data_IF_485004507841
#
_entry.id   IF_485004507841
#
_cell.length_a   1.000
_cell.length_b   1.000
_cell.length_c   1.000
_cell.angle_alpha   90.00
_cell.angle_beta   90.00
_cell.angle_gamma   90.00
#
_symmetry.space_group_name_H-M   'P 1'
#
loop_
_entity.id
_entity.type
_entity.pdbx_description
1 polymer ?
#
# COMPACT_ATOMS: atom_id res chain seq x y z
N UNK A 1 -19.10 10.92 -0.62
CA UNK A 1 -17.99 11.42 -0.35
C UNK A 1 -16.64 11.38 -0.74
N UNK A 2 -15.98 12.39 -0.81
CA UNK A 2 -14.63 11.95 -1.44
C UNK A 2 -13.53 11.10 -1.83
N UNK A 3 -13.20 10.30 -2.03
CA UNK A 3 -12.22 9.32 -1.41
C UNK A 3 -10.91 10.12 -1.53
N UNK A 4 -11.04 11.32 -2.46
CA UNK A 4 -9.47 11.75 -2.43
C UNK A 4 -9.69 12.77 -0.90
N UNK A 5 -10.72 13.54 -0.70
CA UNK A 5 -10.54 14.05 0.92
C UNK A 5 -10.11 12.85 1.91
N UNK A 6 -10.80 11.40 1.42
CA UNK A 6 -10.33 10.82 3.13
C UNK A 6 -8.61 10.41 2.94
N UNK A 7 -8.24 10.27 1.52
CA UNK A 7 -6.03 10.23 1.24
C UNK A 7 -5.50 11.73 2.19
N UNK A 8 -6.52 12.35 1.81
CA UNK A 8 -5.76 14.29 1.82
C UNK A 8 -5.66 13.73 3.59
N UNK A 9 -7.07 13.42 4.55
CA UNK A 9 -6.89 13.65 5.58
C UNK A 9 -6.15 12.54 6.25
N UNK A 10 -5.90 11.51 5.40
CA UNK A 10 -5.13 10.45 6.13
C UNK A 10 -3.39 10.80 6.19
N UNK A 11 -3.24 11.50 5.27
CA UNK A 11 -2.06 12.51 4.70
C UNK A 11 -1.54 13.23 5.72
N UNK A 12 -2.48 14.20 6.22
CA UNK A 12 -2.63 14.86 7.15
C UNK A 12 -2.12 14.24 8.28
N UNK A 13 -2.99 13.56 9.05
CA UNK A 13 -2.90 12.40 9.98
C UNK A 13 -1.08 12.22 10.41
N UNK A 14 -0.67 11.41 8.97
CA UNK A 14 0.83 10.85 9.12
C UNK A 14 1.76 12.22 9.38
N UNK A 15 1.05 13.71 8.73
CA UNK A 15 2.07 14.75 8.97
C UNK A 15 2.08 15.06 10.74
N UNK A 16 1.08 15.02 11.47
CA UNK A 16 0.85 15.26 12.88
C UNK A 16 1.58 14.17 13.66
N UNK A 17 1.75 12.71 12.84
CA UNK A 17 1.89 11.80 13.89
C UNK A 17 3.42 11.73 13.78
N UNK A 18 4.13 12.43 12.61
CA UNK A 18 5.44 12.29 12.31
C UNK A 18 5.55 13.66 13.34
N UNK A 19 5.51 14.97 13.79
CA UNK A 19 4.89 15.99 14.44
C UNK A 19 5.19 15.57 15.86
N UNK A 20 4.47 14.87 16.51
CA UNK A 20 3.91 14.58 17.90
C UNK A 20 5.22 13.70 18.41
N UNK A 21 5.65 12.59 17.35
CA UNK A 21 6.96 11.70 17.40
C UNK A 21 8.45 12.90 17.63
N UNK A 22 8.59 13.94 16.77
CA UNK A 22 9.83 14.60 16.95
C UNK A 22 9.62 15.28 18.41
N UNK A 23 8.37 15.52 18.77
CA UNK A 23 8.43 16.41 20.25
C UNK A 23 8.42 15.50 21.05
N UNK A 24 8.85 13.85 21.36
CA UNK A 24 8.54 12.82 22.56
C UNK A 24 7.07 12.37 22.71
N UNK A 25 6.38 12.79 22.12
CA UNK A 25 4.70 12.88 22.41
C UNK A 25 4.05 11.39 21.62
N UNK A 26 4.98 10.13 21.96
CA UNK A 26 5.29 9.03 21.37
C UNK A 26 3.56 8.14 21.10
N UNK A 27 2.51 8.31 22.17
CA UNK A 27 1.57 7.78 22.60
C UNK A 27 0.56 8.42 21.27
N UNK A 28 0.89 9.64 20.97
CA UNK A 28 -0.28 10.74 20.33
C UNK A 28 0.23 10.80 18.89
N UNK A 29 2.08 10.45 18.56
CA UNK A 29 1.96 9.43 17.30
C UNK A 29 1.24 8.52 16.76
N UNK A 30 1.54 7.56 17.90
CA UNK A 30 0.84 6.11 17.83
C UNK A 30 -0.25 5.57 17.10
N UNK A 31 -1.03 6.73 17.56
CA UNK A 31 -2.66 7.26 17.53
C UNK A 31 -2.80 7.92 16.28
N UNK A 32 -2.22 8.71 15.56
CA UNK A 32 -2.56 9.54 14.63
C UNK A 32 -1.38 8.51 13.40
N UNK A 33 -0.85 7.85 13.43
CA UNK A 33 -0.21 6.84 12.85
C UNK A 33 -1.64 6.28 12.61
N UNK A 34 -2.15 5.28 13.60
CA UNK A 34 -2.98 4.07 13.33
C UNK A 34 -4.34 5.23 12.77
N UNK A 35 -4.62 6.48 12.96
CA UNK A 35 -5.60 7.32 12.03
C UNK A 35 -5.65 7.44 10.37
N UNK A 36 -4.03 7.58 10.00
CA UNK A 36 -3.88 7.70 9.05
C UNK A 36 -3.62 6.06 8.75
N UNK A 37 -3.45 5.26 8.52
CA UNK A 37 -3.31 4.09 7.93
C UNK A 37 -5.20 3.48 8.24
N UNK A 38 -6.10 3.95 8.84
CA UNK A 38 -7.72 3.78 9.00
C UNK A 38 -7.88 4.22 7.59
N UNK A 39 -7.49 5.80 7.33
CA UNK A 39 -8.07 6.48 6.28
C UNK A 39 -7.54 5.84 4.89
N UNK A 40 -6.25 6.19 5.15
CA UNK A 40 -5.62 5.13 3.73
C UNK A 40 -6.27 4.03 3.22
N UNK A 41 -6.48 3.06 3.93
CA UNK A 41 -6.90 1.68 3.76
C UNK A 41 -8.51 1.58 2.95
N UNK A 42 -9.31 2.17 3.83
CA UNK A 42 -10.37 3.22 3.29
C UNK A 42 -10.96 3.26 2.48
N UNK A 43 -9.51 4.12 2.15
CA UNK A 43 -9.56 5.40 0.50
C UNK A 43 -9.36 4.45 -0.44
N UNK A 44 -8.53 3.55 -0.38
CA UNK A 44 -8.41 2.65 -1.12
C UNK A 44 -9.47 1.66 -1.98
N UNK A 45 -9.48 0.93 -0.44
CA UNK A 45 -11.06 -0.06 -0.18
C UNK A 45 -11.69 0.56 -1.23
N UNK A 46 -12.48 2.07 -0.98
CA UNK A 46 -13.35 2.74 -1.50
C UNK A 46 -13.00 3.12 -3.41
N UNK A 47 -11.87 3.19 -3.75
CA UNK A 47 -11.40 3.56 -5.09
C UNK A 47 -11.26 2.15 -5.92
N UNK A 48 -10.99 1.00 -5.60
CA UNK A 48 -10.80 -0.43 -6.07
C UNK A 48 -12.29 -0.72 -6.33
N UNK A 49 -13.74 -0.25 -5.25
CA UNK A 49 -14.74 -0.69 -5.17
C UNK A 49 -14.98 -1.81 -4.04
N UNK A 50 -13.79 -2.04 -3.40
CA UNK A 50 -14.08 -3.34 -2.31
C UNK A 50 -15.31 -3.05 -1.32
N UNK A 51 -15.23 -1.85 -0.95
CA UNK A 51 -16.64 -1.42 0.05
C UNK A 51 -17.12 -0.03 -0.67
N UNK A 52 -18.19 -0.14 -0.46
CA UNK A 52 -19.12 1.15 -0.08
C UNK A 52 -19.43 2.06 0.65
N UNK A 53 -19.86 3.54 0.34
CA UNK A 53 -19.94 4.41 1.51
C UNK A 53 -20.58 3.79 2.93
N UNK A 54 -21.49 3.33 1.77
CA UNK A 54 -22.79 2.82 3.71
C UNK A 54 -21.97 1.42 3.97
N UNK A 55 -20.58 0.99 4.01
CA UNK A 55 -19.94 -0.13 4.46
C UNK A 55 -19.29 0.77 5.75
N UNK A 56 -18.55 1.70 4.95
CA UNK A 56 -17.51 2.62 6.35
C UNK A 56 -18.41 2.97 7.94
N UNK A 57 -19.80 2.82 8.31
CA UNK A 57 -20.44 2.96 9.67
C UNK A 57 -20.11 1.65 9.53
N UNK A 58 -20.13 0.30 9.20
CA UNK A 58 -20.29 -0.78 9.58
C UNK A 58 -18.94 -1.73 10.00
N UNK A 59 -18.07 -1.00 9.17
CA UNK A 59 -16.61 -1.53 9.34
C UNK A 59 -16.02 -0.57 10.88
N UNK A 60 -16.23 0.41 10.32
CA UNK A 60 -15.83 1.15 11.92
C UNK A 60 -14.76 1.69 12.20
N UNK A 61 -13.51 1.11 13.21
CA UNK A 61 -12.36 1.13 13.09
C UNK A 61 -11.85 -0.17 13.33
N UNK A 62 -12.82 -1.73 12.69
CA UNK A 62 -12.07 -2.94 12.41
C UNK A 62 -11.41 -3.29 11.16
N UNK A 63 -10.09 -3.39 11.44
CA UNK A 63 -9.26 -3.58 10.17
C UNK A 63 -9.06 -5.01 10.13
N UNK A 64 -9.50 -5.94 10.69
CA UNK A 64 -9.70 -7.03 10.64
C UNK A 64 -10.78 -7.66 9.17
N UNK A 65 -11.38 -6.64 9.32
CA UNK A 65 -12.70 -6.46 8.45
C UNK A 65 -12.18 -6.06 7.12
N UNK A 66 -11.30 -5.20 6.98
CA UNK A 66 -10.49 -4.51 5.90
C UNK A 66 -9.48 -5.88 5.36
N UNK A 67 -8.56 -6.46 6.04
CA UNK A 67 -7.94 -7.30 5.49
C UNK A 67 -8.74 -8.28 5.13
N UNK A 68 -9.93 -8.86 5.42
CA UNK A 68 -10.51 -10.26 4.78
C UNK A 68 -10.49 -9.93 3.56
N UNK A 69 -11.22 -8.96 3.34
CA UNK A 69 -11.39 -8.00 1.88
C UNK A 69 -10.47 -8.19 0.89
N UNK A 70 -8.89 -7.07 1.57
CA UNK A 70 -8.33 -7.55 0.78
C UNK A 70 -7.34 -8.62 0.50
N UNK A 71 -7.41 -9.27 1.42
CA UNK A 71 -7.28 -10.70 0.48
C UNK A 71 -8.17 -11.41 -0.32
N UNK A 72 -9.52 -11.41 0.11
CA UNK A 72 -10.38 -12.00 -1.17
C UNK A 72 -9.96 -10.85 -2.95
N UNK A 73 -10.24 -10.01 -2.19
CA UNK A 73 -9.63 -9.15 -3.77
C UNK A 73 -8.56 -9.37 -4.33
N UNK A 74 -7.36 -9.92 -3.43
CA UNK A 74 -5.90 -10.64 -4.00
C UNK A 74 -5.91 -11.80 -5.07
N UNK A 75 -7.05 -12.31 -4.15
CA UNK A 75 -7.33 -14.01 -4.65
C UNK A 75 -8.24 -13.80 -6.11
N UNK A 76 -9.07 -12.96 -6.08
CA UNK A 76 -10.01 -13.06 -7.29
C UNK A 76 -9.64 -12.07 -8.45
N UNK A 77 -8.50 -11.18 -8.25
CA UNK A 77 -7.94 -10.66 -9.08
C UNK A 77 -7.02 -11.18 -9.93
N UNK A 78 -7.36 -12.00 -11.55
CA UNK A 78 -6.13 -12.04 -12.27
C UNK A 78 -4.82 -11.68 -12.14
N UNK A 79 -4.85 -10.18 -12.14
CA UNK A 79 -3.41 -9.98 -12.07
C UNK A 79 -2.46 -9.26 -10.99
N UNK A 80 -3.21 -9.07 -9.93
CA UNK A 80 -2.52 -9.21 -8.76
C UNK A 80 -2.67 -10.32 -8.08
N UNK A 81 -3.21 -11.49 -8.21
CA UNK A 81 -3.34 -13.16 -8.21
C UNK A 81 -1.94 -13.64 -8.38
N UNK A 82 -1.29 -13.11 -9.69
CA UNK A 82 -0.05 -13.56 -10.37
C UNK A 82 1.00 -12.61 -9.89
N UNK A 83 0.40 -11.75 -9.81
CA UNK A 83 1.88 -10.59 -8.66
C UNK A 83 2.11 -10.73 -7.37
N UNK A 84 1.23 -11.12 -6.30
CA UNK A 84 1.20 -11.58 -5.49
C UNK A 84 1.15 -12.97 -5.11
N UNK A 85 2.15 -13.66 -4.47
CA UNK A 85 2.60 -15.02 -3.94
C UNK A 85 0.77 -15.01 -2.83
N UNK A 86 0.09 -15.65 -2.62
CA UNK A 86 -0.97 -15.71 -1.50
C UNK A 86 -0.28 -17.00 -0.07
N UNK A 87 0.54 -17.59 -0.56
CA UNK A 87 1.12 -17.92 0.46
C UNK A 87 2.28 -16.96 1.73
N UNK A 88 2.81 -16.16 1.01
CA UNK A 88 3.47 -15.25 1.61
C UNK A 88 2.34 -14.09 2.30
N UNK A 89 0.78 -13.88 1.70
CA UNK A 89 0.17 -13.11 2.80
C UNK A 89 -0.37 -14.18 3.87
N UNK A 90 -0.88 -15.42 3.83
CA UNK A 90 -1.06 -15.95 4.72
C UNK A 90 0.25 -16.50 6.04
N UNK A 91 1.31 -16.44 5.45
CA UNK A 91 2.04 -16.70 6.06
C UNK A 91 2.70 -15.63 6.95
N UNK A 92 2.69 -14.18 6.64
CA UNK A 92 2.84 -12.91 7.19
C UNK A 92 1.85 -12.90 8.49
N UNK A 93 0.43 -13.36 7.87
CA UNK A 93 -0.56 -13.25 9.59
C UNK A 93 -0.25 -14.23 10.11
N UNK A 94 0.23 -15.62 10.22
CA UNK A 94 -0.05 -16.58 10.55
C UNK A 94 1.44 -16.34 11.90
N UNK A 95 2.35 -15.88 10.84
CA UNK A 95 3.70 -15.71 11.60
C UNK A 95 3.54 -14.57 12.85
N UNK A 96 2.35 -13.49 12.36
CA UNK A 96 2.25 -12.48 13.31
C UNK A 96 1.57 -12.92 14.49
N UNK A 97 0.91 -13.74 14.59
CA UNK A 97 0.20 -14.14 15.25
C UNK A 97 1.18 -15.40 16.76
N UNK A 98 2.38 -15.28 16.32
CA UNK A 98 3.02 -16.35 16.79
C UNK A 98 4.28 -15.69 17.61
N UNK A 99 4.26 -13.99 17.36
CA UNK A 99 5.50 -13.60 17.65
C UNK A 99 4.96 -12.67 18.88
N UNK A 100 6.11 -12.39 19.26
CA UNK A 100 5.99 -11.83 21.10
C UNK A 100 6.02 -10.06 20.72
N UNK A 101 5.48 -9.04 21.43
CA UNK A 101 5.31 -7.51 20.84
C UNK A 101 6.88 -7.28 20.40
N UNK A 102 8.33 -7.39 20.87
CA UNK A 102 9.52 -6.54 20.60
C UNK A 102 9.89 -7.68 19.20
N UNK A 103 9.21 -8.98 18.90
CA UNK A 103 9.90 -9.46 17.51
C UNK A 103 8.73 -9.42 16.52
N UNK A 104 7.36 -8.77 16.67
CA UNK A 104 6.33 -9.00 15.75
C UNK A 104 6.23 -6.87 15.40
N UNK A 105 7.18 -6.18 15.97
CA UNK A 105 7.17 -5.52 15.25
C UNK A 105 9.20 -4.91 14.33
N UNK A 106 9.59 -5.93 14.92
CA UNK A 106 10.77 -6.04 14.10
C UNK A 106 10.48 -6.67 13.15
N UNK A 107 9.59 -7.24 13.05
CA UNK A 107 8.70 -8.24 11.83
C UNK A 107 8.31 -7.08 10.87
N UNK A 108 7.24 -6.31 11.22
CA UNK A 108 6.51 -5.98 10.69
C UNK A 108 7.24 -4.47 9.68
N UNK A 109 8.35 -3.80 10.51
CA UNK A 109 9.49 -3.33 9.53
C UNK A 109 9.95 -3.56 8.70
N UNK A 110 10.72 -5.09 8.88
CA UNK A 110 11.47 -5.82 8.27
C UNK A 110 10.46 -5.86 6.50
N UNK A 111 9.36 -6.85 6.76
CA UNK A 111 8.14 -6.65 5.44
C UNK A 111 8.54 -5.41 4.81
N UNK A 112 8.05 -3.87 5.31
CA UNK A 112 8.03 -2.80 4.80
C UNK A 112 9.30 -2.52 3.93
N UNK A 113 10.24 -2.63 5.06
CA UNK A 113 11.68 -2.62 4.10
C UNK A 113 11.92 -3.71 2.85
N UNK A 114 11.85 -4.81 2.87
CA UNK A 114 11.48 -5.77 1.81
C UNK A 114 10.46 -5.25 0.81
N UNK A 115 9.31 -5.07 1.06
CA UNK A 115 8.66 -4.03 0.10
C UNK A 115 9.13 -3.12 -0.78
N UNK A 116 9.86 -2.29 -0.24
CA UNK A 116 9.90 -0.78 -0.34
C UNK A 116 11.91 -0.91 -1.08
N UNK A 117 12.68 -1.38 -0.06
CA UNK A 117 13.47 -1.11 -0.53
C UNK A 117 14.18 -1.80 -2.13
N UNK A 118 13.10 -3.01 -2.64
CA UNK A 118 13.56 -3.74 -3.79
C UNK A 118 13.13 -2.78 -5.17
N UNK A 119 12.47 -1.66 -5.16
CA UNK A 119 11.66 -0.83 -6.68
C UNK A 119 11.56 0.51 -6.24
N UNK A 120 11.51 0.95 -5.29
CA UNK A 120 11.00 2.46 -5.04
C UNK A 120 11.26 3.64 -5.03
N UNK A 121 13.25 2.50 -4.87
CA UNK A 121 14.07 3.81 -4.89
C UNK A 121 14.44 4.07 -5.77
N UNK A 122 14.44 3.41 -7.16
CA UNK A 122 14.79 3.21 -8.12
C UNK A 122 14.79 3.62 -9.71
N UNK A 123 13.65 4.74 -9.27
CA UNK A 123 13.15 5.23 -10.89
C UNK A 123 13.39 6.80 -10.54
N UNK A 124 14.61 7.31 -10.34
CA UNK A 124 15.51 8.61 -10.73
C UNK A 124 15.81 8.15 -11.91
N UNK A 125 15.58 8.97 -13.25
CA UNK A 125 15.42 9.32 -14.56
C UNK A 125 15.91 8.13 -15.56
N UNK A 126 15.29 6.94 -15.40
CA UNK A 126 15.79 6.10 -16.86
C UNK A 126 14.51 7.07 -17.96
N UNK A 127 15.50 7.41 -18.95
CA UNK A 127 15.10 8.17 -20.22
C UNK A 127 14.08 6.60 -21.07
N UNK A 128 13.65 5.75 -20.59
CA UNK A 128 13.00 4.71 -21.13
C UNK A 128 11.63 5.14 -21.61
N UNK A 129 10.82 4.82 -22.17
CA UNK A 129 9.29 5.13 -22.36
C UNK A 129 8.59 4.29 -21.45
N UNK A 130 7.09 4.43 -21.37
CA UNK A 130 7.03 3.91 -20.23
C UNK A 130 5.74 3.07 -20.97
N UNK A 131 5.74 3.23 -22.47
CA UNK A 131 5.17 2.08 -23.44
C UNK A 131 6.36 1.12 -23.60
N UNK A 132 7.48 1.16 -23.56
CA UNK A 132 8.64 0.05 -24.10
C UNK A 132 8.55 -0.61 -22.56
N UNK A 133 8.51 -0.24 -21.30
CA UNK A 133 8.33 -0.67 -20.23
C UNK A 133 7.20 -1.66 -19.92
N UNK A 134 6.27 -1.00 -20.14
CA UNK A 134 5.11 -2.30 -19.97
C UNK A 134 4.72 -3.24 -20.80
N UNK A 135 5.48 -3.21 -21.85
CA UNK A 135 5.36 -3.61 -23.17
C UNK A 135 6.46 -4.96 -22.72
N UNK A 136 7.42 -5.14 -22.11
CA UNK A 136 8.46 -5.63 -21.30
C UNK A 136 7.93 -6.69 -20.24
N UNK A 137 7.39 -5.99 -19.43
CA UNK A 137 6.48 -6.66 -18.36
C UNK A 137 5.68 -6.97 -18.42
N UNK A 138 4.95 -7.16 -19.67
CA UNK A 138 3.60 -8.21 -20.31
C UNK A 138 4.25 -9.25 -20.87
N UNK A 139 5.49 -8.75 -21.97
CA UNK A 139 5.73 -10.38 -22.40
C UNK A 139 6.48 -11.15 -22.07
N UNK A 140 6.89 -10.44 -20.38
CA UNK A 140 7.67 -11.65 -19.26
C UNK A 140 6.95 -12.14 -18.57
N UNK A 141 5.39 -11.99 -18.34
CA UNK A 141 4.23 -12.17 -17.91
C UNK A 141 3.57 -13.51 -18.49
N UNK A 142 4.03 -13.96 -20.15
CA UNK A 142 3.37 -14.73 -20.84
C UNK A 142 2.13 -14.44 -21.17
N UNK A 143 1.46 -12.46 -20.94
CA UNK A 143 0.16 -12.18 -20.81
C UNK A 143 -0.36 -11.69 -22.21
N UNK A 144 0.45 -11.29 -23.01
CA UNK A 144 0.15 -10.60 -24.38
C UNK A 144 -0.35 -11.64 -25.09
N UNK A 145 -0.39 -12.86 -25.23
CA UNK A 145 -1.12 -13.52 -25.97
C UNK A 145 -3.11 -13.64 -25.88
N UNK A 146 -2.97 -13.47 -24.41
CA UNK A 146 -4.16 -13.17 -23.90
C UNK A 146 -4.76 -11.47 -24.32
N UNK A 147 -4.36 -11.09 -24.71
CA UNK A 147 -4.97 -9.36 -25.57
C UNK A 147 -4.14 -9.16 -26.59
N UNK A 148 -5.10 -10.12 -27.58
CA UNK A 148 -4.89 -10.15 -28.92
C UNK A 148 -4.71 -8.57 -29.74
N UNK A 149 -5.64 -7.25 -28.89
CA UNK A 149 -5.98 -6.15 -29.92
C UNK A 149 -4.59 -5.63 -28.75
N UNK A 150 -3.74 -5.59 -28.36
CA UNK A 150 -2.57 -4.96 -28.08
C UNK A 150 -1.38 -6.09 -28.64
N UNK A 151 -1.78 -7.26 -29.32
CA UNK A 151 -0.54 -7.77 -29.89
C UNK A 151 -0.58 -6.86 -31.72
N UNK A 152 -2.04 -6.79 -31.90
CA UNK A 152 -2.09 -5.71 -33.45
C UNK A 152 -1.64 -4.51 -33.34
N UNK A 153 -1.24 -3.93 -32.09
CA UNK A 153 -0.93 -2.46 -32.03
C UNK A 153 0.73 -2.64 -32.51
N UNK A 154 1.23 -3.94 -31.22
CA UNK A 154 2.82 -3.86 -31.66
C UNK A 154 3.16 -4.73 -32.55
N UNK A 155 2.22 -5.25 -34.04
CA UNK A 155 2.45 -5.67 -35.03
C UNK A 155 2.50 -4.47 -36.05
N UNK A 156 1.77 -3.43 -35.72
CA UNK A 156 1.66 -2.17 -36.68
C UNK A 156 2.72 -1.26 -36.38
N UNK A 157 3.41 -1.41 -35.34
CA UNK A 157 5.01 -0.97 -35.03
C UNK A 157 5.70 -1.52 -36.60
N UNK A 158 5.98 -1.62 -37.05
CA UNK A 158 6.91 -2.82 -37.61
C UNK A 158 6.97 -2.34 -39.17
N UNK A 159 5.32 -0.74 -39.62
CA UNK A 159 5.63 -0.44 -41.11
C UNK A 159 5.85 0.84 -41.33
N UNK A 160 5.49 1.67 -40.09
CA UNK A 160 5.68 3.68 -40.30
C UNK A 160 5.99 4.05 -39.28
N UNK A 161 6.91 4.85 -38.67
CA UNK A 161 7.58 5.85 -38.35
C UNK A 161 6.17 6.61 -38.03
N UNK A 162 5.72 7.24 -38.57
CA UNK A 162 4.73 8.60 -38.24
C UNK A 162 3.26 7.64 -37.12
N UNK A 163 3.46 6.14 -37.30
CA UNK A 163 2.24 5.72 -37.47
C UNK A 163 3.35 5.27 -35.91
N UNK A 164 4.08 4.84 -35.51
CA UNK A 164 5.11 4.71 -34.60
C UNK A 164 4.67 5.93 -33.20
N UNK A 165 5.03 6.46 -34.18
CA UNK A 165 4.88 8.16 -33.19
C UNK A 165 3.52 8.83 -32.40
N UNK A 166 2.39 8.35 -32.96
CA UNK A 166 0.75 8.75 -33.18
C UNK A 166 0.72 7.99 -31.78
N UNK A 167 1.03 6.40 -31.93
CA UNK A 167 0.57 5.19 -30.98
C UNK A 167 1.34 5.82 -29.97
N UNK A 168 2.83 6.11 -29.56
CA UNK A 168 3.46 6.33 -28.48
C UNK A 168 3.01 7.55 -27.90
N UNK A 169 2.66 8.78 -28.39
CA UNK A 169 1.89 9.78 -28.04
C UNK A 169 0.76 9.33 -27.61
N UNK A 170 -0.38 8.67 -28.25
CA UNK A 170 -1.59 8.25 -27.64
C UNK A 170 -1.37 7.28 -26.23
N UNK A 171 -0.53 6.98 -26.83
CA UNK A 171 -0.16 5.19 -25.67
C UNK A 171 0.43 5.76 -24.32
N UNK A 172 1.30 6.81 -24.35
CA UNK A 172 2.42 6.75 -23.48
C UNK A 172 1.50 6.95 -22.06
N UNK A 173 0.70 8.33 -21.68
CA UNK A 173 0.02 8.30 -20.30
C UNK A 173 -0.64 7.39 -19.96
N UNK A 174 -1.30 6.51 -20.69
CA UNK A 174 -2.17 5.28 -20.20
C UNK A 174 -1.21 4.46 -20.10
N UNK A 175 -0.41 4.24 -20.49
CA UNK A 175 0.55 2.72 -20.76
C UNK A 175 2.20 2.95 -19.24
N UNK A 176 1.40 4.37 -19.30
CA UNK A 176 2.23 4.95 -17.47
C UNK A 176 1.74 4.47 -16.51
N UNK A 177 -0.14 5.09 -16.59
CA UNK A 177 -0.49 4.47 -15.48
C UNK A 177 -1.05 2.95 -15.05
N UNK A 178 -0.79 2.41 -16.37
CA UNK A 178 -0.73 0.75 -16.19
C UNK A 178 0.59 0.46 -15.69
N UNK A 179 1.41 0.80 -16.24
CA UNK A 179 2.89 0.64 -15.50
C UNK A 179 3.21 0.67 -13.78
N UNK A 180 2.57 2.12 -13.33
CA UNK A 180 2.42 2.41 -11.89
C UNK A 180 1.67 1.64 -11.09
N UNK A 181 0.24 0.82 -12.28
CA UNK A 181 -0.60 -0.20 -11.49
C UNK A 181 0.05 -0.92 -11.29
N UNK A 182 0.71 -1.63 -12.29
CA UNK A 182 1.16 -3.09 -12.07
C UNK A 182 2.68 -3.48 -11.41
N UNK A 183 3.47 -2.37 -11.64
CA UNK A 183 4.68 -2.46 -10.68
C UNK A 183 4.28 -1.75 -9.06
N UNK A 184 3.37 -0.78 -8.48
CA UNK A 184 3.47 -0.66 -7.24
C UNK A 184 2.11 -0.78 -6.61
N UNK A 185 1.18 -0.38 -7.43
CA UNK A 185 -0.79 -1.49 -6.77
C UNK A 185 -0.28 -2.56 -6.23
N UNK A 186 0.18 -3.52 -6.56
CA UNK A 186 0.37 -5.01 -5.84
C UNK A 186 1.31 -4.63 -3.97
N UNK A 187 2.52 -4.01 -4.33
CA UNK A 187 3.25 -3.50 -3.40
C UNK A 187 2.40 -2.88 -2.31
N UNK A 188 1.47 -2.06 -2.90
CA UNK A 188 1.22 -0.39 -2.01
C UNK A 188 -0.30 -1.71 -1.00
N UNK A 189 -1.40 -2.44 -2.02
CA UNK A 189 -2.22 -3.49 -1.25
C UNK A 189 -1.13 -4.78 -0.01
N UNK A 190 -0.15 -5.07 -0.48
CA UNK A 190 0.82 -5.76 0.71
C UNK A 190 0.93 -4.73 1.71
N UNK A 191 1.37 -3.59 1.50
CA UNK A 191 1.48 -2.43 2.39
C UNK A 191 0.22 -2.15 3.53
N UNK A 192 -0.71 -2.29 2.54
CA UNK A 192 -2.09 -2.18 3.22
C UNK A 192 -2.74 -2.80 4.26
N UNK A 193 -2.19 -4.47 3.76
CA UNK A 193 -2.40 -5.43 4.54
C UNK A 193 -1.88 -5.63 5.48
N UNK A 194 -0.79 -5.50 5.95
CA UNK A 194 0.76 -5.43 6.88
C UNK A 194 -0.27 -4.09 7.93
N UNK A 195 -0.33 -3.30 7.58
CA UNK A 195 -0.86 -2.35 8.24
C UNK A 195 -2.16 -2.17 9.22
N UNK A 196 -3.37 -3.42 8.26
CA UNK A 196 -4.18 -4.00 8.62
C UNK A 196 -3.78 -4.67 10.06
N UNK A 197 -2.82 -6.17 9.74
CA UNK A 197 -2.25 -6.79 10.78
C UNK A 197 -1.86 -5.55 11.99
N UNK A 198 -1.24 -4.89 11.52
CA UNK A 198 -0.10 -3.78 13.24
C UNK A 198 -1.51 -3.06 13.47
N UNK A 199 -2.56 -2.37 13.04
CA UNK A 199 -3.20 -1.62 13.96
C UNK A 199 -4.21 -2.31 14.23
N UNK A 200 -4.39 -3.37 14.33
CA UNK A 200 -5.13 -4.78 14.94
C UNK A 200 -4.62 -5.60 16.38
N UNK A 201 -3.13 -5.18 15.92
CA UNK A 201 -2.23 -6.05 17.28
C UNK A 201 -2.10 -4.78 18.30
N UNK A 202 -1.50 -3.73 17.31
CA UNK A 202 -1.59 -2.43 18.64
C UNK A 202 -2.63 -1.58 18.61
N UNK A 203 -3.71 -1.23 19.13
CA UNK A 203 -5.28 -0.95 19.07
C UNK A 203 -4.57 0.76 20.00
N UNK A 204 -5.00 1.97 19.77
CA UNK A 204 -4.69 3.16 20.19
C UNK A 204 -5.11 3.05 21.71
N UNK A 205 -6.70 2.57 22.09
CA UNK A 205 -7.24 2.54 22.76
C UNK A 205 -6.82 1.57 24.31
N UNK A 206 -5.71 0.45 23.96
CA UNK A 206 -4.66 -0.35 24.60
C UNK A 206 -4.16 0.80 25.43
N UNK A 207 -3.50 1.41 25.79
CA UNK A 207 -2.36 2.54 25.39
C UNK A 207 -2.91 3.80 25.66
N UNK A 208 -3.71 4.41 25.78
CA UNK A 208 -4.53 5.59 26.31
C UNK A 208 -5.10 5.54 27.41
N UNK A 209 -5.48 4.84 28.37
CA UNK A 209 -5.50 4.66 29.46
C UNK A 209 -4.52 3.40 30.30
N UNK A 210 -4.27 3.38 31.64
CA UNK A 210 -3.96 2.26 32.64
C UNK A 210 -5.26 1.36 32.45
N UNK A 211 -4.26 0.18 32.21
CA UNK A 211 -4.55 -1.16 31.66
C UNK A 211 -3.92 -2.55 32.67
N UNK A 212 -4.29 -3.72 32.75
CA UNK A 212 -3.84 -4.31 33.48
C UNK A 212 -2.71 -5.29 32.66
N UNK A 213 -2.69 -4.91 31.20
CA UNK A 213 -1.32 -4.56 30.12
C UNK A 213 -0.37 -3.89 30.57
N UNK A 214 -1.09 -2.60 30.76
CA UNK A 214 -0.10 -1.28 30.65
C UNK A 214 -0.58 -0.55 31.91
N UNK A 215 0.35 -0.74 32.87
CA UNK A 215 -0.09 0.25 34.47
C UNK A 215 0.03 1.32 33.47
N UNK A 216 0.89 2.31 33.35
CA UNK A 216 1.15 3.27 32.91
C UNK A 216 1.22 3.97 31.71
N UNK A 217 0.83 4.41 30.26
CA UNK A 217 1.13 4.42 29.03
C UNK A 217 2.06 5.28 28.64
N UNK A 218 2.29 6.33 29.41
CA UNK A 218 3.52 7.64 29.53
C UNK A 218 4.53 7.16 29.65
N UNK A 219 4.82 5.87 30.87
CA UNK A 219 6.00 4.97 31.01
C UNK A 219 6.43 4.43 30.43
N UNK A 220 5.31 3.76 29.57
CA UNK A 220 5.52 2.51 28.46
C UNK A 220 6.25 2.87 27.18
N UNK A 221 5.62 4.06 26.93
CA UNK A 221 5.69 5.02 25.39
C UNK A 221 6.94 5.87 25.50
N UNK A 222 8.30 5.33 25.83
CA UNK A 222 9.12 5.75 25.66
C UNK A 222 10.24 5.59 24.41
N UNK A 223 11.64 6.25 24.02
CA UNK A 223 12.68 6.21 23.13
C UNK A 223 13.46 4.73 22.90
N UNK A 224 12.88 3.65 24.45
CA UNK A 224 13.37 2.31 24.39
C UNK A 224 12.59 1.51 23.92
N UNK A 225 11.23 1.95 23.78
CA UNK A 225 10.18 0.93 23.64
C UNK A 225 9.75 0.34 21.83
N UNK A 226 10.00 -0.85 21.76
CA UNK A 226 10.47 -1.27 20.52
C UNK A 226 9.54 -0.82 19.39
N UNK A 227 7.80 -0.65 19.91
CA UNK A 227 7.08 0.10 18.87
C UNK A 227 7.53 1.53 18.88
N UNK A 228 8.11 2.20 19.92
CA UNK A 228 8.42 3.54 19.30
C UNK A 228 9.33 3.73 18.58
N UNK A 229 10.73 3.04 18.77
CA UNK A 229 11.64 3.15 18.03
C UNK A 229 11.44 2.47 17.04
N UNK A 230 10.74 1.49 15.92
CA UNK A 230 10.05 1.27 15.05
C UNK A 230 8.91 2.40 14.35
N UNK A 231 8.15 3.30 15.10
CA UNK A 231 7.17 3.80 14.94
C UNK A 231 7.82 5.02 13.95
N UNK A 232 8.90 5.01 13.87
CA UNK A 232 9.90 6.29 12.81
C UNK A 232 10.41 5.91 12.27
N UNK A 233 10.65 4.45 11.63
CA UNK A 233 10.65 3.81 10.50
C UNK A 233 9.40 3.50 9.80
N UNK A 234 8.35 3.56 10.26
CA UNK A 234 6.95 3.19 9.60
C UNK A 234 6.62 4.36 9.24
N UNK A 235 6.64 5.78 10.26
CA UNK A 235 6.48 6.92 9.62
C UNK A 235 6.76 7.50 8.22
N UNK A 236 8.36 7.29 8.05
CA UNK A 236 9.28 7.43 7.16
C UNK A 236 8.93 6.73 6.04
N UNK A 237 8.49 5.31 6.09
CA UNK A 237 8.17 4.72 4.28
C UNK A 237 6.73 4.39 4.26
N UNK A 238 5.91 4.61 5.25
CA UNK A 238 4.26 5.37 4.51
C UNK A 238 4.38 7.20 3.96
N UNK A 239 5.50 7.83 4.41
CA UNK A 239 5.43 9.52 3.79
C UNK A 239 6.18 9.15 2.49
N UNK A 240 6.98 8.27 1.86
CA UNK A 240 7.61 7.56 0.18
C UNK A 240 6.40 7.71 -0.05
N UNK A 241 5.50 6.14 0.50
CA UNK A 241 4.44 5.59 -0.14
C UNK A 241 3.26 6.85 -0.60
N UNK A 242 2.99 7.36 0.13
CA UNK A 242 2.31 9.00 -0.01
C UNK A 242 2.73 9.93 -1.40
N UNK A 243 3.46 9.46 -1.79
CA UNK A 243 4.39 10.13 -2.94
C UNK A 243 3.72 10.02 -4.16
N UNK A 244 4.07 8.33 -4.06
CA UNK A 244 3.51 7.26 -5.15
C UNK A 244 2.22 7.23 -5.26
N UNK A 245 1.06 6.71 -3.96
CA UNK A 245 -0.21 6.68 -4.61
C UNK A 245 -0.95 7.47 -5.40
N UNK A 246 -0.89 8.84 -5.35
CA UNK A 246 -1.49 9.64 -6.02
C UNK A 246 -1.18 9.76 -7.83
N UNK A 247 0.03 8.73 -7.77
CA UNK A 247 0.39 8.77 -9.57
C UNK A 247 0.02 7.53 -9.62
N UNK A 248 -1.05 6.23 -9.12
CA UNK A 248 -1.28 5.38 -9.44
C UNK A 248 -3.31 5.54 -9.57
N UNK A 249 -3.51 5.27 -10.71
CA UNK A 249 -4.85 5.08 -10.96
C UNK A 249 -5.43 3.58 -10.16
N UNK A 250 -6.24 3.75 -9.11
CA UNK A 250 -6.86 2.49 -8.31
C UNK A 250 -8.38 2.34 -9.27
N UNK A 251 -7.86 2.08 -10.57
CA UNK A 251 -9.33 0.89 -10.68
C UNK A 251 -9.72 -0.26 -10.99
N UNK A 252 -10.95 -0.67 -10.65
CA UNK A 252 -12.07 -2.21 -9.87
C UNK A 252 -11.25 -3.51 -11.11
N UNK A 253 -11.01 -2.91 -12.48
CA UNK A 253 -11.13 -3.68 -13.65
C UNK A 253 -9.54 -4.14 -14.03
N UNK A 254 -8.69 -3.20 -13.26
CA UNK A 254 -6.95 -3.56 -14.34
C UNK A 254 -6.02 -3.62 -13.10
N UNK A 255 -6.56 -3.86 -11.54
CA UNK A 255 -6.26 -4.04 -10.61
C UNK A 255 -5.96 -5.79 -10.16
#
# INVERSE_FOLDING_TARGET
MNTDYLFQLSFEDLKVSKLTYTNGNFSNSLYHFHQSQEKLIKSIALKINLIEEKDLKKISHNFIKLYDKYIEYIKTSPIVSNLINEADLMDIHEKSKQLEPSEFVGFIVNEYCNILENEFIRDKEDNESHFDLMVDYFKNLEYIDQMPDFQKVLDFENEDEIIKKYIKEKLEEPSKQYYYQIKYGPKILLILIINCIFCSYYKPDDFRYSSEKIKNPIEYFNDKTPIVISLKALINNMIELYKIIPQIEFQKNYV
#
